data_IF_477645250810
#
_entry.id   IF_477645250810
#
_cell.length_a   1.000
_cell.length_b   1.000
_cell.length_c   1.000
_cell.angle_alpha   90.00
_cell.angle_beta   90.00
_cell.angle_gamma   90.00
#
_symmetry.space_group_name_H-M   'P 1'
#
loop_
_entity.id
_entity.type
_entity.pdbx_description
1 polymer ?
#
# COMPACT_ATOMS: atom_id res chain seq x y z
N UNK A 1 11.30 -2.69 9.24
CA UNK A 1 10.49 -1.73 8.35
C UNK A 1 9.95 -2.27 7.05
N UNK A 2 9.31 -2.01 6.89
CA UNK A 2 8.41 -2.75 5.60
C UNK A 2 7.77 -1.47 4.72
N UNK A 3 7.96 -1.63 3.40
CA UNK A 3 7.86 -0.89 2.62
C UNK A 3 6.43 -1.27 1.67
N UNK A 4 5.55 -0.58 1.70
CA UNK A 4 4.24 -1.07 0.47
C UNK A 4 4.05 -0.23 -0.88
N UNK A 5 3.90 -0.62 -1.35
CA UNK A 5 4.23 -0.29 -2.83
C UNK A 5 2.71 -0.41 -3.29
N UNK A 6 2.39 0.79 -4.20
CA UNK A 6 0.97 0.93 -5.18
C UNK A 6 1.63 0.76 -6.62
N UNK A 7 0.49 0.04 -7.43
CA UNK A 7 0.78 0.49 -8.67
C UNK A 7 -0.45 0.01 -9.16
N UNK A 8 -0.98 1.13 -11.07
CA UNK A 8 -1.47 1.05 -11.73
C UNK A 8 -1.44 0.18 -12.66
N UNK A 9 -2.54 -0.15 -13.42
CA UNK A 9 -2.09 -1.03 -14.67
C UNK A 9 -1.01 -0.28 -16.08
N UNK A 10 -0.17 -0.85 -16.13
CA UNK A 10 1.20 0.07 -17.09
C UNK A 10 2.05 0.86 -16.65
N UNK A 11 1.91 0.84 -14.73
CA UNK A 11 2.61 2.04 -14.57
C UNK A 11 3.65 1.25 -13.60
N UNK A 12 4.80 2.02 -13.36
CA UNK A 12 5.70 1.48 -12.36
C UNK A 12 5.13 1.88 -10.90
N UNK A 13 5.52 0.43 -10.29
CA UNK A 13 5.39 0.73 -8.85
C UNK A 13 5.39 1.89 -7.93
N UNK A 14 5.06 2.35 -7.12
CA UNK A 14 5.56 3.88 -6.29
C UNK A 14 5.37 3.53 -4.51
N UNK A 15 6.17 3.89 -3.63
CA UNK A 15 5.88 3.96 -2.45
C UNK A 15 4.60 4.30 -2.04
N UNK A 16 3.69 3.86 -1.20
CA UNK A 16 2.50 4.10 -0.59
C UNK A 16 2.37 4.80 0.97
N UNK A 17 2.76 3.92 1.34
CA UNK A 17 3.26 3.75 2.96
C UNK A 17 4.64 2.69 3.24
N UNK A 18 4.85 3.10 4.81
CA UNK A 18 6.25 2.64 5.04
C UNK A 18 5.39 2.24 6.79
N UNK A 19 5.71 0.83 7.06
CA UNK A 19 5.46 0.07 8.44
C UNK A 19 6.20 -0.49 9.42
N UNK A 20 6.66 -0.44 10.44
CA UNK A 20 7.79 -1.11 11.27
C UNK A 20 7.99 -2.31 11.21
N UNK A 21 6.19 -3.60 11.07
CA UNK A 21 6.56 -4.71 10.71
C UNK A 21 5.67 -5.15 10.16
N UNK A 22 5.84 -6.22 9.24
CA UNK A 22 4.87 -7.12 8.19
C UNK A 22 3.68 -7.70 9.15
N UNK A 23 3.50 -7.58 10.14
CA UNK A 23 1.82 -7.75 10.27
C UNK A 23 1.21 -6.98 10.33
N UNK A 24 1.86 -5.79 10.67
CA UNK A 24 1.01 -4.35 10.57
C UNK A 24 0.54 -4.02 9.10
N UNK A 25 1.78 -4.33 8.03
CA UNK A 25 1.23 -3.98 6.71
C UNK A 25 0.05 -5.34 6.14
N UNK A 26 0.29 -6.28 6.66
CA UNK A 26 -0.66 -7.20 6.15
C UNK A 26 -2.11 -6.97 6.56
N UNK A 27 -1.92 -6.31 8.05
CA UNK A 27 -3.40 -5.93 8.60
C UNK A 27 -3.64 -5.05 7.81
N UNK A 28 -2.88 -3.77 7.62
CA UNK A 28 -3.41 -2.80 7.10
C UNK A 28 -3.96 -2.78 5.65
N UNK A 29 -3.44 -4.22 4.35
CA UNK A 29 -3.67 -3.94 3.29
C UNK A 29 -5.28 -4.97 3.30
N UNK A 30 -5.14 -5.77 3.99
CA UNK A 30 -6.18 -6.76 4.14
C UNK A 30 -7.46 -6.14 5.16
N UNK A 31 -7.11 -4.83 5.65
CA UNK A 31 -8.32 -4.04 6.11
C UNK A 31 -8.59 -2.71 4.42
N UNK A 32 -8.07 -2.23 4.19
CA UNK A 32 -7.43 -1.30 2.67
C UNK A 32 -8.54 -1.90 1.39
N UNK A 33 -8.44 -3.17 1.25
CA UNK A 33 -8.81 -4.35 0.22
C UNK A 33 -10.40 -4.28 0.05
N UNK A 34 -11.25 -3.99 -0.36
CA UNK A 34 -12.45 -4.18 -0.78
C UNK A 34 -13.13 -5.10 -1.36
N UNK A 35 -12.23 -5.18 -2.61
CA UNK A 35 -12.73 -6.35 -3.67
C UNK A 35 -11.19 -6.62 -4.42
N UNK A 36 -11.81 -8.07 -5.32
CA UNK A 36 -10.44 -8.00 -6.28
C UNK A 36 -10.97 -9.18 -7.38
N UNK A 37 -10.78 -8.91 -8.34
CA UNK A 37 -11.62 -9.13 -9.99
C UNK A 37 -10.38 -9.10 -11.03
N UNK A 38 -10.24 -10.09 -11.51
CA UNK A 38 -9.32 -10.48 -12.32
C UNK A 38 -7.89 -9.90 -12.01
N UNK A 39 -7.41 -10.01 -10.37
CA UNK A 39 -6.28 -9.68 -10.48
C UNK A 39 -5.67 -8.06 -10.38
N UNK A 40 -6.90 -7.41 -10.54
CA UNK A 40 -7.29 -5.98 -10.01
C UNK A 40 -7.94 -5.95 -8.80
N UNK A 41 -7.49 -4.89 -7.53
CA UNK A 41 -7.99 -4.64 -6.37
C UNK A 41 -9.00 -2.97 -6.22
N UNK A 42 -9.83 -3.25 -5.96
CA UNK A 42 -10.10 -2.31 -5.35
C UNK A 42 -10.00 -1.63 -3.83
N UNK A 43 -9.09 -0.63 -3.56
CA UNK A 43 -8.67 -0.16 -2.36
C UNK A 43 -9.93 0.70 -1.58
N UNK A 44 -9.60 0.65 -0.45
CA UNK A 44 -10.84 2.03 0.60
C UNK A 44 -10.23 3.49 0.19
N UNK A 45 -10.96 4.45 -0.12
CA UNK A 45 -11.12 5.42 -0.94
C UNK A 45 -10.00 6.28 0.92
N UNK A 46 -9.90 5.65 1.44
CA UNK A 46 -9.10 6.56 3.04
C UNK A 46 -7.67 5.41 2.72
N UNK A 47 -7.54 5.03 1.99
CA UNK A 47 -6.26 4.23 2.12
C UNK A 47 -5.23 5.13 1.72
N UNK A 48 -3.93 4.48 1.86
CA UNK A 48 -2.66 4.55 0.98
C UNK A 48 -2.61 4.56 -0.60
N UNK A 49 -3.38 2.93 -0.62
CA UNK A 49 -3.52 2.18 -1.76
C UNK A 49 -4.81 3.13 -2.46
N UNK A 50 -5.64 3.64 -2.30
CA UNK A 50 -7.48 4.01 -2.61
C UNK A 50 -6.99 4.45 -4.13
N UNK A 51 -5.94 4.90 -4.54
CA UNK A 51 -5.51 5.37 -6.09
C UNK A 51 -4.91 4.27 -7.05
N UNK A 52 -4.54 2.92 -6.38
CA UNK A 52 -4.07 1.61 -6.82
C UNK A 52 -4.97 0.52 -7.52
N UNK A 53 -4.44 -0.52 -8.05
CA UNK A 53 -5.15 -1.12 -8.73
C UNK A 53 -4.33 -2.58 -8.03
N UNK A 54 -3.08 -2.83 -7.69
CA UNK A 54 -2.20 -3.76 -7.27
C UNK A 54 -1.26 -2.90 -6.27
N UNK A 55 -0.93 -3.68 -5.26
CA UNK A 55 0.16 -3.97 -4.64
C UNK A 55 1.74 -4.67 -4.33
N UNK A 56 2.43 -4.15 -4.01
CA UNK A 56 3.44 -5.36 -3.64
C UNK A 56 4.02 -5.06 -1.82
N UNK A 57 4.90 -5.76 -1.44
CA UNK A 57 5.88 -4.82 0.16
C UNK A 57 7.38 -5.52 -0.19
N UNK A 58 8.24 -4.69 0.25
CA UNK A 58 9.35 -5.50 0.81
C UNK A 58 10.02 -5.49 1.90
N UNK A 59 11.22 -5.89 2.48
CA UNK A 59 11.64 -5.18 3.65
C UNK A 59 12.51 -4.29 3.19
N UNK A 60 13.33 -4.38 2.14
CA UNK A 60 13.99 -3.06 1.68
C UNK A 60 13.38 -2.38 0.73
N UNK A 61 14.22 -1.08 0.62
CA UNK A 61 13.67 0.12 -0.69
C UNK A 61 13.81 -0.24 -1.94
N UNK A 62 12.80 -0.84 -2.65
CA UNK A 62 12.73 -0.83 -3.93
C UNK A 62 12.99 -0.30 -5.23
N UNK A 63 12.45 1.20 -4.55
CA UNK A 63 12.47 2.60 -5.49
C UNK A 63 13.04 3.44 -5.06
N UNK A 64 13.59 4.41 -5.95
CA UNK A 64 14.07 6.13 -5.23
C UNK A 64 12.93 6.92 -4.79
N UNK A 65 12.06 6.28 -4.31
CA UNK A 65 10.88 7.27 -3.68
C UNK A 65 11.67 8.01 -2.24
N UNK A 66 10.80 8.59 -1.60
CA UNK A 66 11.58 9.31 -0.16
C UNK A 66 10.40 8.74 1.05
N UNK A 67 10.91 8.05 1.77
CA UNK A 67 9.82 7.30 2.37
C UNK A 67 9.75 8.46 3.75
N UNK A 68 10.03 9.78 3.85
CA UNK A 68 9.40 10.78 4.50
C UNK A 68 8.14 11.63 3.85
N UNK A 69 7.91 11.28 2.87
CA UNK A 69 6.57 11.69 1.63
C UNK A 69 5.64 10.89 2.00
N UNK A 70 5.54 9.93 2.76
CA UNK A 70 4.41 8.71 2.52
C UNK A 70 4.02 8.39 4.19
N UNK A 71 2.96 8.19 3.95
CA UNK A 71 2.24 7.93 5.78
C UNK A 71 3.28 6.45 6.35
N UNK A 72 3.28 6.86 7.77
CA UNK A 72 4.01 5.84 8.49
C UNK A 72 3.23 4.96 9.44
N UNK A 73 2.66 4.22 9.55
CA UNK A 73 1.80 2.92 10.00
C UNK A 73 0.75 3.78 9.69
N UNK A 74 0.31 4.32 8.54
CA UNK A 74 -1.53 4.73 8.68
C UNK A 74 -1.98 3.27 9.30
N UNK A 75 -2.92 4.00 9.83
CA UNK A 75 -4.68 3.48 10.39
C UNK A 75 -5.40 3.43 9.88
N UNK A 76 -5.90 1.86 10.33
CA UNK A 76 -7.29 1.86 9.80
C UNK A 76 -8.64 3.86 10.29
N UNK A 77 -8.90 4.32 9.13
CA UNK A 77 -9.81 5.64 9.55
C UNK A 77 -11.16 5.03 9.03
N UNK A 78 -12.01 4.76 10.13
CA UNK A 78 -13.22 4.80 9.27
C UNK A 78 -13.21 6.51 9.31
N UNK A 79 -13.83 6.42 8.03
CA UNK A 79 -14.73 7.65 7.54
C UNK A 79 -16.14 7.57 6.78
#
# INVERSE_FOLDING_TARGET
>A
MYYLYGSRPGAPQRLAAIFDSEPQLLSYVRWATLSELDGLRKFEKGSALASYNQFGYSGDPLTDDDPETVDHNPTPSML
#
